data_IF_633346474538
#
_entry.id   IF_633346474538
#
_cell.length_a   1.000
_cell.length_b   1.000
_cell.length_c   1.000
_cell.angle_alpha   90.00
_cell.angle_beta   90.00
_cell.angle_gamma   90.00
#
_symmetry.space_group_name_H-M   'P 1'
#
loop_
_entity.id
_entity.type
_entity.pdbx_description
1 polymer ?
#
# COMPACT_ATOMS: atom_id res chain seq x y z
N UNK A 1 54.50 25.42 -14.39
CA UNK A 1 53.62 25.21 -15.02
C UNK A 1 52.72 26.56 -15.56
N UNK A 2 52.16 26.88 -16.76
CA UNK A 2 51.72 27.67 -17.43
C UNK A 2 50.28 28.18 -16.96
N UNK A 3 49.87 29.08 -16.80
CA UNK A 3 48.57 30.13 -16.78
C UNK A 3 47.82 29.20 -17.93
N UNK A 4 47.86 28.92 -18.43
CA UNK A 4 47.32 28.57 -19.95
C UNK A 4 46.32 27.09 -19.40
N UNK A 5 47.79 26.13 -18.74
CA UNK A 5 47.21 24.97 -18.37
C UNK A 5 46.14 24.58 -17.43
N UNK A 6 46.07 25.78 -16.27
CA UNK A 6 45.38 26.16 -15.03
C UNK A 6 43.72 26.46 -15.53
N UNK A 7 43.66 26.83 -16.91
CA UNK A 7 42.73 27.07 -17.24
C UNK A 7 41.93 26.55 -17.79
N UNK A 8 42.17 25.21 -18.90
CA UNK A 8 42.02 24.31 -19.81
C UNK A 8 41.46 23.07 -18.44
N UNK A 9 41.99 23.19 -17.48
CA UNK A 9 41.55 21.92 -16.25
C UNK A 9 40.57 22.71 -15.69
N UNK A 10 40.18 23.79 -15.28
CA UNK A 10 39.14 24.56 -14.32
C UNK A 10 38.09 24.03 -15.61
N UNK A 11 37.98 24.57 -17.00
CA UNK A 11 37.36 24.65 -17.81
C UNK A 11 36.68 23.11 -18.23
N UNK A 12 37.82 22.22 -18.11
CA UNK A 12 36.91 21.03 -18.37
C UNK A 12 36.31 20.42 -17.13
N UNK A 13 36.80 20.84 -15.95
CA UNK A 13 36.00 20.24 -14.60
C UNK A 13 34.78 20.96 -14.70
N UNK A 14 34.80 22.29 -15.10
CA UNK A 14 32.96 22.74 -14.68
C UNK A 14 31.94 22.30 -16.18
N UNK A 15 32.47 22.16 -17.01
CA UNK A 15 31.89 21.12 -18.53
C UNK A 15 31.80 19.72 -17.82
N UNK A 16 32.43 19.15 -17.20
CA UNK A 16 32.47 17.80 -16.18
C UNK A 16 31.23 17.92 -15.45
N UNK A 17 31.20 18.75 -14.34
CA UNK A 17 30.32 19.07 -14.00
C UNK A 17 28.60 19.58 -14.10
N UNK A 18 28.66 20.13 -15.06
CA UNK A 18 27.72 20.31 -15.69
C UNK A 18 27.17 19.53 -16.63
N UNK A 19 27.66 18.31 -17.37
CA UNK A 19 27.29 17.15 -17.85
C UNK A 19 26.58 16.46 -17.06
N UNK A 20 27.59 16.15 -15.50
CA UNK A 20 26.45 15.65 -14.27
C UNK A 20 25.24 15.83 -13.81
N UNK A 21 25.08 17.20 -13.49
CA UNK A 21 23.92 17.70 -13.07
C UNK A 21 22.73 17.49 -14.40
N UNK A 22 23.27 17.60 -15.78
CA UNK A 22 21.73 17.72 -16.42
C UNK A 22 21.51 16.12 -16.73
N UNK A 23 22.46 14.72 -16.26
CA UNK A 23 22.11 13.55 -16.02
C UNK A 23 21.37 13.39 -14.71
N UNK A 24 21.61 14.24 -13.46
CA UNK A 24 20.24 14.12 -12.78
C UNK A 24 19.33 14.58 -13.14
N UNK A 25 18.80 15.88 -13.61
CA UNK A 25 17.96 16.54 -13.88
C UNK A 25 17.25 15.78 -14.62
N UNK A 26 17.24 14.95 -15.54
CA UNK A 26 16.08 13.97 -16.50
C UNK A 26 15.29 13.02 -15.72
N UNK A 27 16.63 12.26 -14.64
CA UNK A 27 16.05 11.25 -14.07
C UNK A 27 14.38 12.06 -13.12
N UNK A 28 14.81 13.02 -11.88
CA UNK A 28 14.20 13.17 -11.59
C UNK A 28 12.67 13.96 -12.16
N UNK A 29 12.64 14.24 -13.61
CA UNK A 29 11.19 14.77 -14.30
C UNK A 29 10.79 13.62 -14.74
N UNK A 30 11.77 12.57 -14.97
CA UNK A 30 10.76 11.15 -15.64
C UNK A 30 10.18 10.41 -14.31
N UNK A 31 10.92 10.27 -13.18
CA UNK A 31 9.75 10.32 -12.19
C UNK A 31 8.97 10.90 -11.75
N UNK A 32 9.35 12.19 -11.79
CA UNK A 32 7.65 12.76 -11.71
C UNK A 32 6.78 12.36 -12.68
N UNK A 33 6.87 12.76 -13.56
CA UNK A 33 6.11 11.94 -14.76
C UNK A 33 5.38 10.56 -14.58
N UNK A 34 6.24 9.54 -14.06
CA UNK A 34 5.79 8.22 -14.06
C UNK A 34 4.70 8.06 -12.03
N UNK A 35 5.07 8.91 -11.38
CA UNK A 35 4.41 9.06 -10.15
C UNK A 35 2.83 9.48 -10.39
N UNK A 36 2.71 10.87 -11.33
CA UNK A 36 1.75 11.38 -11.62
C UNK A 36 0.98 10.89 -12.53
N UNK A 37 1.17 9.76 -13.14
CA UNK A 37 0.48 8.78 -14.20
C UNK A 37 0.35 8.10 -13.02
N UNK A 38 0.77 7.32 -12.11
CA UNK A 38 -0.08 6.35 -11.35
C UNK A 38 -1.00 6.79 -10.37
N UNK A 39 -0.77 7.55 -10.13
CA UNK A 39 -1.68 8.50 -9.14
C UNK A 39 -3.14 9.11 -10.21
N UNK A 40 -2.69 9.43 -10.91
CA UNK A 40 -3.84 8.95 -12.30
C UNK A 40 -4.73 7.74 -12.85
N UNK A 41 -4.07 6.83 -12.98
CA UNK A 41 -4.71 5.84 -13.47
C UNK A 41 -5.10 5.36 -12.00
N UNK A 42 -4.66 5.35 -10.67
CA UNK A 42 -5.41 4.93 -9.62
C UNK A 42 -6.59 5.46 -9.48
N UNK A 43 -6.83 6.56 -10.08
CA UNK A 43 -8.14 7.47 -10.17
C UNK A 43 -9.04 7.13 -11.08
N UNK A 44 -8.61 6.74 -12.22
CA UNK A 44 -9.33 6.16 -13.26
C UNK A 44 -9.78 4.71 -12.96
N UNK A 45 -8.91 4.01 -12.16
CA UNK A 45 -9.56 2.55 -11.86
C UNK A 45 -10.63 2.78 -10.89
N UNK A 46 -10.19 3.58 -9.96
CA UNK A 46 -12.07 3.47 -8.83
C UNK A 46 -12.28 4.22 -9.45
N UNK A 47 -12.84 4.90 -10.21
CA UNK A 47 -14.26 6.18 -10.71
C UNK A 47 -14.94 5.32 -11.87
N UNK A 48 -13.84 3.67 -12.22
CA UNK A 48 -14.84 3.33 -13.31
C UNK A 48 -16.04 2.47 -12.81
N UNK A 49 -17.18 3.23 -13.14
CA UNK A 49 -18.24 2.78 -13.34
C UNK A 49 -18.60 1.26 -13.51
N UNK A 50 -18.13 0.76 -14.66
CA UNK A 50 -17.94 -0.42 -15.08
C UNK A 50 -16.67 -1.76 -14.49
N UNK A 51 -17.65 -2.47 -13.54
CA UNK A 51 -16.19 -3.22 -13.06
C UNK A 51 -15.51 -4.49 -13.92
N UNK A 52 -16.01 -4.46 -14.86
CA UNK A 52 -15.58 -5.35 -16.59
C UNK A 52 -14.85 -4.86 -17.19
N UNK A 53 -15.35 -3.54 -17.43
CA UNK A 53 -14.06 -2.97 -18.07
C UNK A 53 -12.66 -2.71 -16.88
N UNK A 54 -12.72 -2.16 -15.99
CA UNK A 54 -11.58 -2.65 -15.20
C UNK A 54 -10.84 -4.03 -14.92
N UNK A 55 -11.18 -5.12 -15.03
CA UNK A 55 -11.18 -6.50 -14.25
C UNK A 55 -10.23 -7.19 -16.16
N UNK A 56 -10.50 -6.42 -17.55
CA UNK A 56 -10.34 -7.05 -18.68
C UNK A 56 -9.01 -6.12 -19.06
N UNK A 57 -9.28 -4.37 -18.44
CA UNK A 57 -7.94 -3.71 -18.56
C UNK A 57 -6.90 -3.28 -17.61
N UNK A 58 -7.10 -3.58 -16.76
CA UNK A 58 -6.22 -3.29 -15.52
C UNK A 58 -4.80 -4.46 -15.53
N UNK A 59 -4.84 -5.05 -16.40
CA UNK A 59 -3.48 -6.32 -16.69
C UNK A 59 -2.83 -5.78 -17.53
N UNK A 60 -3.27 -4.72 -18.70
CA UNK A 60 -2.29 -4.02 -19.28
C UNK A 60 -1.41 -2.60 -18.37
N UNK A 61 -2.23 -2.43 -17.59
CA UNK A 61 -1.69 -1.49 -16.85
C UNK A 61 -0.63 -1.45 -15.42
N UNK A 62 -0.46 -3.13 -15.29
CA UNK A 62 -0.03 -3.60 -14.07
C UNK A 62 1.63 -3.76 -14.80
N UNK A 63 1.15 -4.52 -16.19
CA UNK A 63 2.56 -4.85 -17.06
C UNK A 63 3.21 -2.88 -17.45
N UNK A 64 2.44 -2.62 -17.73
CA UNK A 64 3.38 -1.15 -17.92
C UNK A 64 3.85 -0.22 -16.91
N UNK A 65 3.11 -0.61 -14.93
CA UNK A 65 3.56 -0.08 -13.90
C UNK A 65 5.53 -1.08 -13.82
N UNK A 66 5.17 -2.54 -13.95
CA UNK A 66 6.16 -3.06 -13.70
C UNK A 66 6.97 -2.28 -15.14
N UNK A 67 6.84 -2.04 -16.35
CA UNK A 67 8.12 -1.75 -17.37
C UNK A 67 8.72 -0.33 -17.13
N UNK A 68 7.59 0.15 -16.29
CA UNK A 68 8.04 1.98 -15.59
C UNK A 68 8.97 1.59 -14.31
N UNK A 69 8.96 0.45 -14.13
CA UNK A 69 9.79 0.14 -12.23
C UNK A 69 10.99 -0.47 -12.54
N UNK A 70 11.33 -1.23 -14.04
CA UNK A 70 12.29 -1.74 -14.64
C UNK A 70 13.19 -0.67 -14.70
N UNK A 71 12.81 0.77 -15.31
CA UNK A 71 13.39 1.69 -15.65
C UNK A 71 14.07 2.36 -14.35
N UNK A 72 12.59 2.67 -13.19
CA UNK A 72 13.16 3.27 -12.06
C UNK A 72 12.72 2.08 -10.71
N UNK A 73 13.84 1.16 -10.48
CA UNK A 73 13.14 0.36 -9.35
C UNK A 73 13.23 0.79 -8.09
N UNK A 74 13.69 2.32 -7.90
CA UNK A 74 13.39 2.94 -6.46
C UNK A 74 12.45 4.25 -6.48
N UNK A 75 11.64 4.07 -7.23
CA UNK A 75 10.62 4.80 -6.86
C UNK A 75 9.69 4.58 -5.93
N UNK A 76 9.74 5.07 -4.69
CA UNK A 76 7.95 4.42 -3.44
C UNK A 76 7.12 4.88 -4.70
N UNK A 77 6.50 6.08 -4.70
CA UNK A 77 5.20 6.44 -5.26
C UNK A 77 5.05 5.18 -6.25
N UNK A 78 5.71 5.07 -7.59
CA UNK A 78 5.46 4.08 -8.45
C UNK A 78 5.41 2.55 -7.67
N UNK A 79 6.40 2.45 -6.73
CA UNK A 79 6.13 0.91 -6.20
C UNK A 79 4.70 0.74 -5.31
N UNK A 80 4.34 2.19 -4.50
CA UNK A 80 3.24 2.15 -3.95
C UNK A 80 1.99 1.96 -4.92
N UNK A 81 1.49 2.48 -5.99
CA UNK A 81 0.92 2.37 -6.84
C UNK A 81 0.94 1.10 -7.96
N UNK A 82 1.36 0.46 -8.01
CA UNK A 82 2.10 -1.11 -8.48
C UNK A 82 1.56 -2.20 -7.31
N UNK A 83 1.82 -1.62 -5.80
CA UNK A 83 1.06 -2.85 -4.74
C UNK A 83 -0.43 -2.31 -4.96
N UNK A 84 -0.69 -1.10 -4.79
CA UNK A 84 -2.61 -1.13 -4.97
C UNK A 84 -3.23 -1.99 -6.39
N UNK A 85 -2.66 -1.75 -7.08
CA UNK A 85 -3.01 -1.76 -8.37
C UNK A 85 -3.27 -3.84 -8.20
N UNK A 86 -1.92 -4.27 -8.11
CA UNK A 86 -1.88 -5.58 -7.84
C UNK A 86 -2.59 -6.79 -6.61
N UNK A 87 -2.77 -5.38 -5.60
CA UNK A 87 -3.71 -6.35 -4.64
C UNK A 87 -4.73 -6.10 -4.76
N UNK A 88 -5.36 -4.94 -5.11
CA UNK A 88 -6.84 -4.93 -5.48
C UNK A 88 -7.10 -5.48 -6.57
N UNK A 89 -6.47 -6.05 -7.93
CA UNK A 89 -6.61 -6.81 -8.96
C UNK A 89 -6.39 -8.43 -8.57
N UNK A 90 -5.52 -8.94 -7.56
CA UNK A 90 -5.71 -10.03 -7.09
C UNK A 90 -6.53 -10.59 -6.07
N UNK A 91 -7.20 -9.83 -5.88
CA UNK A 91 -8.07 -9.97 -4.36
C UNK A 91 -9.56 -9.92 -4.94
N UNK A 92 -9.74 -9.46 -5.95
CA UNK A 92 -10.62 -9.17 -6.21
C UNK A 92 -11.62 -9.52 -7.86
N UNK A 93 -10.50 -9.97 -8.87
CA UNK A 93 -10.87 -10.36 -10.08
C UNK A 93 -9.80 -11.72 -10.28
N UNK A 94 -8.71 -12.06 -9.46
CA UNK A 94 -8.07 -13.65 -10.01
C UNK A 94 -9.28 -14.67 -9.05
N UNK A 95 -9.70 -15.69 -10.27
CA UNK A 95 -10.79 -16.56 -9.61
C UNK A 95 -10.06 -17.70 -8.98
N UNK A 96 -8.65 -17.93 -10.13
CA UNK A 96 -8.10 -19.29 -9.67
C UNK A 96 -7.26 -18.26 -8.64
N UNK A 97 -6.57 -19.29 -7.56
CA UNK A 97 -6.46 -19.26 -5.97
C UNK A 97 -4.94 -19.29 -6.31
N UNK A 98 -4.45 -19.95 -7.07
CA UNK A 98 -2.89 -19.67 -7.09
C UNK A 98 -2.35 -18.37 -8.18
N UNK A 99 -2.95 -17.77 -9.11
CA UNK A 99 -3.25 -16.79 -9.54
C UNK A 99 -3.63 -15.39 -8.27
N UNK A 100 -4.73 -15.59 -7.81
CA UNK A 100 -4.69 -14.75 -6.50
C UNK A 100 -3.37 -14.75 -5.37
N UNK A 101 -2.71 -15.88 -5.23
CA UNK A 101 -1.76 -15.91 -4.63
C UNK A 101 -0.31 -15.29 -5.05
N UNK A 102 -0.05 -15.29 -6.48
CA UNK A 102 0.91 -14.73 -7.16
C UNK A 102 0.91 -13.33 -7.52
N UNK A 103 -0.02 -12.75 -7.59
CA UNK A 103 -0.39 -11.38 -7.90
C UNK A 103 -0.18 -10.92 -6.57
N UNK A 104 -0.68 -11.27 -5.47
CA UNK A 104 -1.05 -10.63 -4.12
C UNK A 104 -0.18 -10.78 -3.61
N UNK A 105 1.05 -11.55 -3.67
CA UNK A 105 2.54 -12.01 -3.31
C UNK A 105 3.84 -11.06 -3.43
N UNK A 106 3.44 -10.30 -5.48
CA UNK A 106 4.13 -9.50 -6.07
C UNK A 106 3.55 -8.24 -5.71
N UNK A 107 2.35 -7.80 -5.64
CA UNK A 107 2.08 -6.59 -4.73
C UNK A 107 2.33 -6.44 -3.37
N UNK A 108 2.42 -7.95 -2.39
CA UNK A 108 3.30 -7.29 -0.87
C UNK A 108 5.05 -6.84 -1.36
N UNK A 109 5.48 -7.37 -2.33
CA UNK A 109 6.69 -7.11 -2.33
C UNK A 109 6.82 -5.88 -2.72
N UNK A 110 6.37 -5.11 -3.96
CA UNK A 110 6.29 -3.81 -4.16
C UNK A 110 6.20 -2.78 -3.05
N UNK A 111 5.25 -3.63 -2.37
CA UNK A 111 5.24 -2.32 -0.97
C UNK A 111 5.58 -2.46 -0.25
N UNK A 112 6.03 -3.82 0.23
CA UNK A 112 7.60 -3.96 1.22
C UNK A 112 8.68 -2.86 1.13
N UNK A 113 9.09 -2.93 -0.56
CA UNK A 113 10.55 -2.14 -0.96
C UNK A 113 9.76 -0.42 -0.77
N UNK A 114 8.49 -0.05 -0.89
CA UNK A 114 8.07 1.15 -1.35
C UNK A 114 8.15 2.03 0.10
N UNK A 115 7.87 1.32 1.37
CA UNK A 115 7.62 1.19 2.62
C UNK A 115 9.15 1.39 3.35
N UNK A 116 9.79 0.64 2.60
CA UNK A 116 11.49 0.38 3.13
C UNK A 116 11.96 1.68 2.45
N UNK A 117 12.27 1.94 1.22
CA UNK A 117 12.72 3.34 0.83
C UNK A 117 12.20 4.73 1.55
N UNK A 118 10.67 4.81 1.43
CA UNK A 118 10.14 6.25 1.81
C UNK A 118 10.31 6.04 3.71
N UNK A 119 10.80 4.89 4.45
CA UNK A 119 11.12 5.02 6.12
C UNK A 119 11.76 3.52 6.34
N UNK A 120 13.34 4.27 6.19
CA UNK A 120 14.44 2.52 6.50
C UNK A 120 14.20 1.93 7.44
N UNK A 121 13.79 1.92 8.50
CA UNK A 121 13.12 1.08 9.63
C UNK A 121 12.41 -0.12 9.39
N UNK A 122 11.32 0.13 8.13
CA UNK A 122 10.37 -1.19 7.70
C UNK A 122 11.76 -1.81 7.03
N UNK A 123 12.50 -2.00 6.62
CA UNK A 123 13.50 -2.80 6.11
C UNK A 123 13.44 -4.18 6.51
N UNK A 124 13.88 -3.79 8.13
CA UNK A 124 14.08 -4.51 8.76
C UNK A 124 13.06 -5.68 9.59
N UNK A 125 11.50 -5.29 8.96
CA UNK A 125 10.13 -5.42 9.63
C UNK A 125 9.72 -6.96 9.83
N UNK A 126 10.92 -7.90 8.88
CA UNK A 126 10.87 -9.15 8.55
C UNK A 126 11.99 -9.61 9.37
N UNK A 127 11.58 -10.45 10.53
CA UNK A 127 12.39 -10.95 11.01
C UNK A 127 12.00 -9.99 12.53
N UNK A 128 11.74 -9.05 12.75
CA UNK A 128 12.25 -8.26 13.70
C UNK A 128 11.39 -9.10 14.80
N UNK A 129 11.40 -8.71 16.09
CA UNK A 129 10.14 -8.90 17.29
C UNK A 129 8.91 -8.26 17.18
N UNK A 130 7.63 -8.29 17.28
CA UNK A 130 6.76 -8.01 17.52
C UNK A 130 7.04 -6.60 17.90
N UNK A 131 7.75 -6.22 19.43
CA UNK A 131 7.91 -5.13 20.08
C UNK A 131 9.15 -4.58 19.30
N UNK A 132 9.57 -5.01 18.74
CA UNK A 132 10.74 -4.22 18.01
C UNK A 132 9.98 -3.60 16.91
N UNK A 133 9.00 -3.77 16.21
CA UNK A 133 8.31 -3.60 15.59
C UNK A 133 7.55 -2.56 15.88
N UNK A 134 6.39 -2.17 16.74
CA UNK A 134 6.07 -1.34 17.41
C UNK A 134 6.84 -0.04 17.68
N UNK A 135 7.68 -0.95 18.15
CA UNK A 135 8.49 0.98 18.62
C UNK A 135 8.82 1.77 17.68
N UNK A 136 9.08 1.02 16.11
CA UNK A 136 9.13 2.07 15.03
C UNK A 136 7.85 2.47 14.64
N UNK A 137 6.89 2.16 14.71
CA UNK A 137 5.64 2.61 14.72
C UNK A 137 5.13 4.10 14.85
N UNK A 138 6.10 4.45 16.23
CA UNK A 138 6.60 5.74 16.85
C UNK A 138 6.72 7.02 15.59
N UNK A 139 7.29 6.88 15.15
CA UNK A 139 7.96 6.99 14.16
C UNK A 139 7.87 7.31 13.08
N UNK A 140 6.74 6.49 12.63
CA UNK A 140 6.37 7.09 10.91
C UNK A 140 5.44 8.64 11.54
N UNK A 141 5.11 9.08 9.93
CA UNK A 141 4.76 10.60 10.24
C UNK A 141 3.65 10.92 8.47
N UNK A 142 3.65 11.88 8.55
CA UNK A 142 2.10 12.00 7.75
C UNK A 142 2.74 11.93 6.40
N UNK A 143 4.40 12.39 6.28
CA UNK A 143 5.15 11.95 4.84
C UNK A 143 5.23 10.39 4.79
N UNK A 144 4.70 9.54 5.45
CA UNK A 144 4.85 8.17 5.00
C UNK A 144 3.43 6.99 4.91
N UNK A 145 2.30 8.25 4.90
CA UNK A 145 0.91 7.78 4.82
C UNK A 145 0.35 6.53 3.67
N UNK A 146 0.79 7.82 2.53
CA UNK A 146 0.91 6.67 1.38
C UNK A 146 1.43 5.71 1.01
N UNK A 147 2.76 5.26 1.32
CA UNK A 147 3.54 3.73 1.79
C UNK A 147 3.05 2.82 2.49
N UNK A 148 2.77 3.09 3.73
CA UNK A 148 1.58 2.84 4.47
C UNK A 148 0.82 2.15 4.51
N UNK A 149 -0.04 2.89 3.74
CA UNK A 149 -1.48 2.35 3.15
C UNK A 149 -1.13 1.23 2.13
N UNK A 150 -0.46 1.58 1.22
CA UNK A 150 -0.45 0.15 0.02
C UNK A 150 0.62 -0.47 0.96
N UNK A 151 0.99 -0.60 1.90
CA UNK A 151 1.74 -1.87 3.10
C UNK A 151 0.30 -2.48 3.44
N UNK A 152 -0.28 -2.09 3.93
CA UNK A 152 -1.25 -2.34 4.61
C UNK A 152 -2.27 -3.15 3.84
N UNK A 153 -2.59 -2.58 2.94
CA UNK A 153 -3.90 -3.25 1.52
C UNK A 153 -2.88 -4.46 1.23
N UNK A 154 -1.69 -3.84 0.75
CA UNK A 154 -1.11 -5.48 0.02
C UNK A 154 -0.88 -6.69 0.44
N UNK A 155 -0.61 -6.37 2.28
CA UNK A 155 -0.63 -7.29 3.48
C UNK A 155 -1.76 -8.08 3.52
N UNK A 156 -3.19 -7.19 3.25
CA UNK A 156 -4.38 -7.53 3.64
C UNK A 156 -4.41 -8.67 2.73
N UNK A 157 -4.65 -7.90 1.03
CA UNK A 157 -4.29 -8.99 -0.05
C UNK A 157 -4.11 -10.16 -0.24
N UNK A 158 -2.42 -10.44 0.57
CA UNK A 158 -1.71 -11.46 0.28
C UNK A 158 -2.48 -12.10 1.48
N UNK A 159 -2.69 -12.27 2.29
CA UNK A 159 -3.15 -12.49 3.97
C UNK A 159 -4.20 -13.35 3.80
N UNK A 160 -5.17 -12.54 3.03
CA UNK A 160 -6.52 -13.13 1.99
C UNK A 160 -6.23 -14.34 1.72
N UNK A 161 -5.24 -14.13 0.32
CA UNK A 161 -4.80 -15.29 -0.71
C UNK A 161 -4.63 -16.52 0.06
N UNK A 162 -3.65 -16.11 0.99
CA UNK A 162 -2.86 -17.40 2.02
C UNK A 162 -3.87 -17.47 3.22
N UNK A 163 -4.69 -17.84 3.19
CA UNK A 163 -5.12 -17.96 4.35
C UNK A 163 -5.44 -19.03 5.18
N UNK A 164 -4.38 -19.74 4.51
CA UNK A 164 -4.27 -21.52 4.87
C UNK A 164 -2.89 -21.77 5.21
N UNK A 165 -1.76 -20.76 5.31
CA UNK A 165 -0.78 -20.07 5.42
C UNK A 165 -0.60 -19.34 7.18
N UNK A 166 0.02 -20.26 8.09
CA UNK A 166 -0.31 -19.51 9.18
C UNK A 166 0.70 -18.89 9.35
N UNK A 167 1.76 -18.44 8.84
CA UNK A 167 2.87 -17.61 8.88
C UNK A 167 2.16 -16.14 8.35
N UNK A 168 1.49 -16.35 7.55
CA UNK A 168 0.95 -15.03 6.73
C UNK A 168 -0.58 -14.76 7.84
N UNK A 169 -1.30 -15.61 8.70
CA UNK A 169 -1.54 -14.93 9.59
C UNK A 169 -1.34 -14.71 11.18
N UNK A 170 -0.16 -15.15 11.00
CA UNK A 170 0.64 -14.53 12.57
C UNK A 170 0.96 -13.16 12.29
N UNK A 171 0.92 -12.51 10.87
CA UNK A 171 1.44 -11.03 10.80
C UNK A 171 0.17 -9.90 10.77
N UNK A 172 -1.44 -10.98 11.14
CA UNK A 172 -2.58 -9.69 11.37
C UNK A 172 -2.40 -8.90 12.98
N UNK A 173 -1.78 -9.28 13.90
CA UNK A 173 -1.29 -7.94 14.79
C UNK A 173 -0.59 -6.61 14.65
N UNK A 174 0.25 -7.13 13.66
CA UNK A 174 1.10 -6.31 12.81
C UNK A 174 0.90 -5.28 12.17
N UNK A 175 -0.71 -5.90 11.32
CA UNK A 175 -1.47 -4.89 10.65
C UNK A 175 -2.56 -4.28 11.46
N UNK A 176 -2.87 -4.71 12.39
CA UNK A 176 -3.65 -4.07 13.63
C UNK A 176 -2.62 -2.93 13.85
N UNK A 177 -1.52 -2.88 14.12
CA UNK A 177 -1.13 -1.95 15.02
C UNK A 177 -0.62 -0.91 13.55
N UNK A 178 -0.55 -0.87 12.85
CA UNK A 178 -0.20 -0.21 11.41
C UNK A 178 -1.49 0.49 11.44
N UNK A 179 -2.16 -0.29 10.98
CA UNK A 179 -3.63 0.47 10.57
C UNK A 179 -3.99 1.79 11.65
N UNK A 180 -3.95 1.11 13.40
CA UNK A 180 -4.21 2.20 14.20
C UNK A 180 -3.16 3.27 13.82
N UNK A 181 -1.78 2.88 14.01
CA UNK A 181 -0.65 3.90 13.44
C UNK A 181 -0.95 4.75 12.10
N UNK A 182 -1.73 4.38 11.44
CA UNK A 182 -2.10 5.10 9.96
C UNK A 182 -3.46 5.64 10.46
N UNK A 183 -4.71 5.63 11.12
CA UNK A 183 -5.31 6.87 11.74
C UNK A 183 -4.87 7.93 11.78
N UNK A 184 -3.34 7.95 12.77
CA UNK A 184 -2.69 8.72 12.89
C UNK A 184 -2.01 9.56 12.13
N UNK A 185 -1.60 9.33 11.46
CA UNK A 185 -0.66 9.66 10.16
C UNK A 185 -1.33 9.87 9.23
N UNK A 186 -2.12 8.99 8.72
CA UNK A 186 -2.26 9.21 7.66
C UNK A 186 -3.67 10.01 7.04
N UNK A 187 -3.99 9.85 5.64
CA UNK A 187 -4.71 10.81 4.71
C UNK A 187 -6.19 10.39 5.29
N UNK A 188 -7.26 11.43 5.53
CA UNK A 188 -8.66 11.31 6.30
C UNK A 188 -9.28 10.75 5.15
N UNK A 189 -8.96 11.24 3.95
CA UNK A 189 -9.65 10.75 2.82
C UNK A 189 -10.02 8.77 2.64
N UNK A 190 -8.57 8.34 3.52
CA UNK A 190 -8.80 7.19 3.18
C UNK A 190 -9.07 6.35 4.70
N UNK A 191 -9.27 7.19 5.80
CA UNK A 191 -9.63 6.66 7.15
C UNK A 191 -10.93 5.78 7.26
N UNK A 192 -12.08 6.19 6.70
CA UNK A 192 -13.15 5.55 6.48
C UNK A 192 -12.92 3.88 5.58
N UNK A 193 -11.78 3.49 5.20
CA UNK A 193 -11.63 2.35 4.65
C UNK A 193 -10.48 1.87 5.18
N UNK A 194 -9.87 2.15 6.15
CA UNK A 194 -8.94 1.70 6.93
C UNK A 194 -9.69 1.42 8.44
N UNK A 195 -10.89 2.15 8.51
CA UNK A 195 -11.27 1.54 9.82
C UNK A 195 -12.14 0.68 9.40
N UNK A 196 -12.88 0.36 8.53
CA UNK A 196 -13.36 -0.91 7.61
C UNK A 196 -12.22 -1.86 7.80
N UNK A 197 -11.17 -1.75 7.38
CA UNK A 197 -10.30 -3.04 7.65
C UNK A 197 -10.05 -3.37 9.52
N UNK A 198 -9.88 -2.67 10.18
CA UNK A 198 -9.83 -2.93 11.10
C UNK A 198 -11.30 -3.91 11.89
N UNK A 199 -12.21 -2.88 11.76
CA UNK A 199 -13.29 -3.82 11.73
C UNK A 199 -13.53 -5.44 11.29
N UNK A 200 -12.87 -5.26 10.19
CA UNK A 200 -12.98 -6.84 9.73
C UNK A 200 -11.74 -7.81 10.52
N UNK A 201 -10.52 -7.09 10.50
CA UNK A 201 -9.75 -7.81 11.81
C UNK A 201 -10.22 -7.81 13.05
N UNK A 202 -11.15 -7.46 13.83
CA UNK A 202 -11.52 -7.14 15.00
C UNK A 202 -12.18 -8.42 15.03
N UNK A 203 -13.46 -8.59 13.90
CA UNK A 203 -14.61 -9.62 13.80
C UNK A 203 -14.15 -11.01 13.16
N UNK A 204 -12.51 -11.52 12.33
CA UNK A 204 -12.48 -12.37 11.82
C UNK A 204 -12.12 -13.41 12.91
N UNK A 205 -11.83 -13.70 13.94
CA UNK A 205 -11.89 -14.58 15.05
C UNK A 205 -12.77 -14.43 15.86
N UNK A 206 -14.08 -15.70 16.08
CA UNK A 206 -14.88 -15.66 16.62
C UNK A 206 -14.44 -15.43 18.25
N UNK A 207 -15.42 -14.96 19.20
CA UNK A 207 -15.17 -14.71 20.28
C UNK A 207 -14.48 -15.10 20.99
N UNK A 208 -14.93 -17.13 20.98
CA UNK A 208 -14.08 -18.02 21.67
C UNK A 208 -12.16 -18.07 21.74
N UNK A 209 -12.05 -17.41 20.51
CA UNK A 209 -11.22 -17.19 20.27
C UNK A 209 -10.07 -16.33 20.05
N UNK A 210 -10.63 -15.22 20.76
CA UNK A 210 -9.94 -13.92 20.93
C UNK A 210 -10.61 -13.15 20.02
N UNK A 211 -11.33 -13.12 19.66
CA UNK A 211 -12.41 -11.82 18.42
C UNK A 211 -12.75 -10.90 19.36
N UNK A 212 -12.86 -9.69 18.95
CA UNK A 212 -13.35 -8.36 19.88
C UNK A 212 -14.50 -7.87 18.61
N UNK A 213 -15.59 -8.44 19.21
CA UNK A 213 -16.84 -8.14 18.13
C UNK A 213 -17.03 -7.09 18.28
N UNK A 214 -17.64 -6.44 19.71
CA UNK A 214 -17.42 -5.12 20.08
C UNK A 214 -16.97 -3.55 19.20
N UNK A 215 -15.85 -3.70 19.44
CA UNK A 215 -14.37 -3.35 18.78
C UNK A 215 -14.97 -3.09 17.37
N UNK A 216 -14.78 -4.61 17.10
CA UNK A 216 -15.12 -4.52 15.80
C UNK A 216 -16.55 -3.65 14.90
N UNK A 217 -17.43 -3.68 15.49
CA UNK A 217 -18.92 -2.80 15.31
C UNK A 217 -17.95 -0.97 15.57
N UNK A 218 -17.81 -0.42 16.14
CA UNK A 218 -17.02 0.40 16.70
C UNK A 218 -16.66 1.10 15.50
N UNK A 219 -15.66 0.11 15.05
CA UNK A 219 -14.92 0.45 13.65
C UNK A 219 -15.86 0.46 12.37
N UNK A 220 -16.99 -0.21 12.20
CA UNK A 220 -17.87 -0.58 11.28
C UNK A 220 -18.63 0.91 10.82
N UNK A 221 -19.23 1.26 12.45
CA UNK A 221 -20.07 2.23 12.78
C UNK A 221 -19.30 3.60 12.55
N UNK A 222 -18.06 3.70 12.95
CA UNK A 222 -16.87 5.01 12.64
C UNK A 222 -16.71 4.89 11.17
N UNK A 223 -16.64 4.00 10.25
CA UNK A 223 -16.19 4.07 9.12
C UNK A 223 -17.08 4.64 8.27
N UNK A 224 -18.45 4.18 8.56
CA UNK A 224 -20.02 4.52 8.02
C UNK A 224 -20.07 6.05 8.12
N UNK A 225 -20.02 6.41 9.53
CA UNK A 225 -20.06 7.67 10.07
C UNK A 225 -19.00 8.73 8.93
N UNK A 226 -17.69 8.40 8.76
CA UNK A 226 -16.77 9.19 7.70
C UNK A 226 -16.79 9.13 6.77
N UNK A 227 -17.64 7.93 5.99
CA UNK A 227 -18.17 8.41 4.69
C UNK A 227 -19.56 8.87 4.82
N UNK A 228 -20.00 9.16 5.49
CA UNK A 228 -21.45 9.78 5.50
C UNK A 228 -22.62 8.75 5.11
N UNK A 229 -22.04 7.09 5.25
CA UNK A 229 -22.40 6.24 4.62
C UNK A 229 -22.62 5.97 3.37
N UNK A 230 -21.98 6.62 2.33
CA UNK A 230 -22.16 6.45 0.94
C UNK A 230 -21.07 5.02 0.54
N UNK A 231 -20.09 4.87 0.89
CA UNK A 231 -19.18 3.68 1.52
C UNK A 231 -19.81 2.63 2.28
N UNK A 232 -20.20 1.62 0.94
CA UNK A 232 -21.66 0.69 0.85
C UNK A 232 -20.63 -0.41 1.68
N UNK A 233 -19.30 -0.66 1.45
CA UNK A 233 -18.54 -1.61 1.65
C UNK A 233 -18.37 -2.19 3.34
N UNK A 234 -18.39 -0.54 3.79
CA UNK A 234 -18.11 -0.68 5.85
C UNK A 234 -19.53 -1.70 5.96
N UNK A 235 -20.70 -0.82 5.54
CA UNK A 235 -21.92 -1.83 5.45
C UNK A 235 -22.23 -2.97 5.48
N UNK A 236 -21.23 -3.71 4.21
CA UNK A 236 -21.50 -5.48 3.52
C UNK A 236 -20.72 -5.66 4.64
N UNK A 237 -19.23 -5.10 5.01
CA UNK A 237 -18.54 -6.24 6.16
C UNK A 237 -19.13 -6.03 7.53
N UNK A 238 -19.74 -4.92 7.89
CA UNK A 238 -20.04 -5.06 9.27
C UNK A 238 -21.31 -6.19 9.34
N UNK A 239 -22.20 -6.18 8.37
CA UNK A 239 -23.16 -7.33 7.86
C UNK A 239 -22.60 -8.63 8.46
N UNK A 240 -21.50 -8.96 7.67
CA UNK A 240 -20.83 -10.01 7.22
C UNK A 240 -20.51 -10.48 8.89
N UNK A 241 -19.13 -9.65 9.08
CA UNK A 241 -18.58 -9.63 10.34
C UNK A 241 -19.07 -9.75 11.97
N UNK A 242 -19.92 -8.85 12.16
CA UNK A 242 -20.69 -8.85 13.69
C UNK A 242 -21.97 -9.29 13.15
N UNK A 243 -22.96 -8.77 12.42
CA UNK A 243 -24.69 -9.53 12.63
C UNK A 243 -24.39 -10.50 12.25
N UNK A 244 -24.11 -10.95 11.46
CA UNK A 244 -24.47 -12.38 11.30
C UNK A 244 -23.51 -13.10 11.95
N UNK A 245 -22.43 -12.65 12.71
CA UNK A 245 -22.08 -13.83 13.41
C UNK A 245 -22.56 -13.69 14.95
N UNK A 246 -23.32 -12.56 15.36
CA UNK A 246 -24.04 -12.60 16.76
C UNK A 246 -25.71 -12.98 16.48
N UNK A 247 -25.69 -13.21 15.29
CA UNK A 247 -27.63 -13.70 14.86
C UNK A 247 -28.05 -12.25 15.15
N UNK A 248 -27.65 -11.19 15.15
CA UNK A 248 -28.30 -10.16 14.78
C UNK A 248 -29.18 -9.95 14.08
N UNK A 249 -30.87 -9.68 13.78
CA UNK A 249 -31.60 -10.03 12.64
C UNK A 249 -32.65 -8.92 12.45
N UNK A 250 -32.19 -7.96 13.40
CA UNK A 250 -32.84 -6.23 13.56
C UNK A 250 -32.15 -5.47 12.84
#
# INVERSE_FOLDING_TARGET
>A
MSIRYRLCVRAAQLALSGLLLLHAGCASLISNAASGFADHLSAAVTNQNDPETVRDGAPAYMLLLDSLLEGDPGDPALLAAAANLYASYGAVFADDPNRSARLTERARHYAEKALCISYARSCEWNGATYEAYEVTLAHLKHKHGEAVYAYGVAWLAYIRAHSDDWNALARLPHLEALLNRYIEIGDAAKASTVYTYLGILATLRPPALGGEPEKGKQYFERAIELSNGTDLSAKVEYARGYARALYERE
#
